data_IF_087982498990
#
_entry.id   IF_087982498990
#
_cell.length_a   1.000
_cell.length_b   1.000
_cell.length_c   1.000
_cell.angle_alpha   90.00
_cell.angle_beta   90.00
_cell.angle_gamma   90.00
#
_symmetry.space_group_name_H-M   'P 1'
#
loop_
_entity.id
_entity.type
_entity.pdbx_description
1 polymer ?
#
# COMPACT_ATOMS: atom_id res chain seq x y z
N UNK A 1 -2.66 8.25 16.92
CA UNK A 1 -1.94 8.89 16.30
C UNK A 1 -0.89 8.33 15.38
N UNK A 2 -0.14 7.38 14.48
CA UNK A 2 0.68 7.11 14.30
C UNK A 2 1.93 7.67 13.28
N UNK A 3 3.16 7.36 12.83
CA UNK A 3 3.91 8.83 11.77
C UNK A 3 4.12 7.06 10.85
N UNK A 4 3.98 7.53 10.06
CA UNK A 4 3.49 7.26 8.75
C UNK A 4 4.62 7.62 7.41
N UNK A 5 5.56 6.67 6.99
CA UNK A 5 6.31 6.74 5.75
C UNK A 5 5.33 6.27 4.55
N UNK A 6 4.92 7.28 3.56
CA UNK A 6 4.11 6.80 2.25
C UNK A 6 4.90 6.97 1.33
N UNK A 7 5.26 6.20 0.28
CA UNK A 7 5.82 6.01 -0.56
C UNK A 7 5.40 5.76 -2.10
N UNK A 8 5.47 6.55 -2.85
CA UNK A 8 4.60 6.49 -4.25
C UNK A 8 3.40 7.38 -4.20
N UNK A 9 3.06 8.94 -4.38
CA UNK A 9 1.82 9.53 -4.60
C UNK A 9 1.05 10.01 -5.77
N UNK A 10 0.94 8.63 -6.66
CA UNK A 10 0.35 8.68 -7.84
C UNK A 10 -1.28 8.76 -7.60
N UNK A 11 -1.98 8.52 -8.44
CA UNK A 11 -3.67 8.58 -8.58
C UNK A 11 -4.29 7.97 -7.33
N UNK A 12 -3.42 6.56 -6.70
CA UNK A 12 -4.31 6.10 -5.79
C UNK A 12 -3.71 6.25 -4.48
N UNK A 13 -2.35 6.75 -4.38
CA UNK A 13 -1.10 7.34 -2.85
C UNK A 13 -1.63 8.31 -2.84
N UNK A 14 -1.99 9.44 -3.32
CA UNK A 14 -1.97 10.80 -2.91
C UNK A 14 -3.42 10.60 -2.32
N UNK A 15 -4.40 10.64 -2.75
CA UNK A 15 -5.73 10.62 -2.01
C UNK A 15 -5.92 9.96 -0.47
N UNK A 16 -4.94 8.50 -0.96
CA UNK A 16 -4.80 7.78 0.51
C UNK A 16 -3.97 8.60 1.10
N UNK A 17 -2.87 9.48 0.96
CA UNK A 17 -1.81 9.74 2.14
C UNK A 17 -2.94 11.08 2.82
N UNK A 18 -3.96 11.62 2.16
CA UNK A 18 -4.66 12.86 2.01
C UNK A 18 -5.65 12.08 3.37
N UNK A 19 -5.86 11.17 3.31
CA UNK A 19 -6.94 10.40 4.25
C UNK A 19 -6.42 10.50 5.45
N UNK A 20 -5.06 9.76 5.57
CA UNK A 20 -4.20 9.36 6.89
C UNK A 20 -3.92 10.95 7.24
N UNK A 21 -3.84 12.04 6.64
CA UNK A 21 -3.82 13.27 7.18
C UNK A 21 -4.70 13.95 8.20
N UNK A 22 -5.82 13.77 7.30
CA UNK A 22 -7.23 14.42 7.73
C UNK A 22 -7.63 13.37 9.45
N UNK A 23 -6.88 12.30 9.28
CA UNK A 23 -7.32 11.15 10.50
C UNK A 23 -6.46 11.38 11.32
N UNK A 24 -5.53 12.76 11.34
CA UNK A 24 -4.79 13.61 12.98
C UNK A 24 -3.09 12.54 12.47
N UNK A 25 -3.00 11.58 11.43
CA UNK A 25 -1.80 10.85 11.33
C UNK A 25 -0.44 11.91 11.02
N UNK A 26 0.59 11.56 11.05
CA UNK A 26 1.98 12.17 10.87
C UNK A 26 2.62 11.62 9.55
N UNK A 27 2.75 12.08 8.23
CA UNK A 27 2.99 11.25 7.27
C UNK A 27 4.28 12.51 6.54
N UNK A 28 5.68 11.27 6.91
CA UNK A 28 6.64 11.78 5.88
C UNK A 28 6.81 10.99 4.44
N UNK A 29 6.47 11.96 3.26
CA UNK A 29 6.20 11.18 2.10
C UNK A 29 6.98 11.36 1.30
N UNK A 30 7.17 10.61 -0.15
CA UNK A 30 7.90 10.35 -1.11
C UNK A 30 7.48 9.73 -2.11
N UNK A 31 7.83 10.60 -3.35
CA UNK A 31 7.78 10.60 -4.49
C UNK A 31 8.98 11.11 -5.87
N UNK A 32 9.13 10.19 -7.05
CA UNK A 32 9.92 10.63 -7.62
C UNK A 32 9.58 12.05 -8.46
N UNK A 33 7.99 12.64 -8.44
CA UNK A 33 7.15 13.23 -8.86
C UNK A 33 7.47 14.48 -7.69
N UNK A 34 8.38 15.74 -8.02
CA UNK A 34 8.09 16.79 -6.43
C UNK A 34 6.69 17.39 -6.43
N UNK A 35 6.08 17.64 -8.10
CA UNK A 35 4.99 18.03 -7.67
C UNK A 35 3.65 17.24 -6.98
N UNK A 36 3.98 15.97 -6.98
CA UNK A 36 3.08 15.21 -6.34
C UNK A 36 3.35 15.04 -5.06
N UNK A 37 4.91 15.20 -4.28
CA UNK A 37 5.11 15.49 -3.12
C UNK A 37 4.75 17.15 -2.37
N UNK A 38 4.99 18.24 -3.33
CA UNK A 38 4.26 19.60 -2.70
C UNK A 38 2.64 19.45 -2.70
N UNK A 39 1.96 18.51 -3.22
CA UNK A 39 0.52 18.68 -2.79
C UNK A 39 0.04 18.09 -1.74
N UNK A 40 0.81 17.38 -1.20
CA UNK A 40 0.65 17.05 0.65
C UNK A 40 1.33 17.39 1.28
N UNK A 41 2.50 18.25 1.37
CA UNK A 41 3.20 19.22 1.76
C UNK A 41 2.01 20.01 2.29
N UNK A 42 1.42 20.72 1.34
CA UNK A 42 0.63 21.82 1.36
C UNK A 42 -0.50 21.26 2.46
N UNK A 43 -0.82 20.18 2.43
CA UNK A 43 -1.86 19.38 3.25
C UNK A 43 -0.94 18.85 4.39
N UNK A 44 0.15 19.46 4.86
CA UNK A 44 0.53 19.23 6.76
C UNK A 44 1.53 17.88 6.51
N UNK A 45 1.54 17.71 5.18
CA UNK A 45 3.00 16.12 4.92
C UNK A 45 4.42 16.77 4.98
N UNK A 46 5.26 15.57 5.83
CA UNK A 46 6.83 16.24 5.54
C UNK A 46 7.47 15.59 4.63
N UNK A 47 8.18 16.73 3.54
CA UNK A 47 8.59 15.55 2.40
C UNK A 47 9.69 15.29 2.52
N UNK A 48 10.64 13.84 2.13
CA UNK A 48 11.59 13.10 2.49
C UNK A 48 12.41 13.53 1.07
N UNK A 49 13.71 13.51 0.68
CA UNK A 49 14.21 13.21 -0.29
C UNK A 49 14.47 12.02 -0.96
N UNK A 50 14.18 10.94 -0.09
CA UNK A 50 14.45 9.53 -0.10
C UNK A 50 13.59 8.37 0.53
N UNK A 51 13.63 7.66 -0.09
CA UNK A 51 12.46 6.10 0.91
C UNK A 51 13.45 6.23 2.18
N UNK A 52 14.33 5.80 2.52
CA UNK A 52 15.16 6.15 3.45
C UNK A 52 15.02 6.68 4.38
N UNK A 53 15.03 8.38 3.88
CA UNK A 53 14.83 9.32 4.69
C UNK A 53 13.28 9.60 5.42
N UNK A 54 12.51 9.03 4.44
CA UNK A 54 11.00 9.17 4.66
C UNK A 54 10.59 7.77 5.80
N UNK A 55 11.64 7.07 6.26
CA UNK A 55 11.20 5.76 7.23
C UNK A 55 11.94 6.02 8.27
N UNK A 56 12.92 7.47 8.49
CA UNK A 56 13.18 7.59 10.05
C UNK A 56 11.74 7.88 11.18
N UNK A 57 12.05 7.10 11.98
CA UNK A 57 11.08 7.06 12.93
C UNK A 57 9.45 7.21 12.71
N UNK A 58 9.75 5.94 11.38
CA UNK A 58 8.24 5.50 11.27
C UNK A 58 7.71 4.72 11.70
N UNK A 59 6.57 4.42 12.39
CA UNK A 59 5.83 2.84 12.57
C UNK A 59 5.21 1.88 11.37
N UNK A 60 4.95 2.73 10.71
CA UNK A 60 4.36 1.84 9.42
C UNK A 60 4.98 2.81 7.84
N UNK A 61 5.40 2.10 6.84
CA UNK A 61 5.82 2.14 5.39
C UNK A 61 4.74 1.82 4.90
N UNK A 62 4.20 2.51 3.90
CA UNK A 62 3.18 2.33 3.30
C UNK A 62 3.83 2.19 1.55
N UNK A 63 3.84 1.72 0.60
CA UNK A 63 4.02 1.69 -0.49
C UNK A 63 3.02 1.62 -1.71
N UNK A 64 2.79 2.30 -2.61
CA UNK A 64 1.87 2.61 -3.55
C UNK A 64 2.20 2.44 -5.11
N UNK A 65 2.96 1.97 -5.87
CA UNK A 65 3.69 1.75 -6.51
C UNK A 65 3.20 0.78 -7.73
N UNK A 66 3.51 0.89 -8.82
CA UNK A 66 3.51 0.72 -10.38
C UNK A 66 2.94 -0.43 -10.79
N UNK A 67 5.04 -1.19 -10.39
CA UNK A 67 4.69 -2.47 -10.33
C UNK A 67 5.89 -3.18 -9.26
N UNK A 68 5.95 -4.56 -9.57
CA UNK A 68 6.85 -5.05 -7.71
C UNK A 68 8.23 -4.61 -8.10
N UNK A 69 9.37 -4.38 -9.41
CA UNK A 69 10.57 -3.81 -9.35
C UNK A 69 10.73 -2.59 -8.87
N UNK A 70 9.88 -1.84 -8.84
CA UNK A 70 10.17 -0.34 -8.04
C UNK A 70 9.70 -0.61 -6.93
N UNK A 71 9.00 -1.38 -6.18
CA UNK A 71 8.91 -1.68 -4.80
C UNK A 71 10.21 -2.16 -4.42
N UNK A 72 10.51 -3.34 -4.90
CA UNK A 72 11.74 -3.55 -5.00
C UNK A 72 13.19 -2.79 -4.83
N UNK A 73 13.30 -2.25 -5.93
CA UNK A 73 14.14 -0.89 -5.45
C UNK A 73 14.01 0.54 -4.48
N UNK A 74 12.44 0.43 -3.81
CA UNK A 74 12.49 1.26 -2.67
C UNK A 74 12.72 0.35 -1.58
N UNK A 75 12.31 -0.42 -1.59
CA UNK A 75 12.58 -1.53 -0.23
C UNK A 75 14.38 -1.94 0.05
N UNK A 76 14.88 -2.17 -1.22
CA UNK A 76 16.44 -2.91 -1.29
C UNK A 76 17.81 -2.09 -2.03
N UNK A 77 17.11 -1.31 -2.31
CA UNK A 77 17.88 0.09 -3.55
C UNK A 77 18.35 0.60 -2.52
N UNK A 78 19.50 1.85 -3.27
CA UNK A 78 20.19 2.65 -2.55
C UNK A 78 19.38 3.74 -2.32
N UNK A 79 19.51 4.07 -0.93
CA UNK A 79 18.69 5.16 -0.01
C UNK A 79 17.14 4.60 -0.14
N UNK A 80 17.18 3.31 -0.16
CA UNK A 80 15.92 2.05 -0.57
C UNK A 80 15.68 2.17 1.74
N UNK A 81 14.16 1.92 1.81
CA UNK A 81 14.12 1.56 2.99
C UNK A 81 14.44 1.10 4.18
N UNK A 82 14.76 0.09 3.98
CA UNK A 82 15.77 -0.90 4.79
C UNK A 82 17.10 -0.23 5.46
N UNK A 83 17.58 0.79 4.59
CA UNK A 83 18.73 1.28 5.08
C UNK A 83 18.61 2.24 5.94
N UNK A 84 17.19 2.31 7.09
CA UNK A 84 17.22 3.57 8.21
C UNK A 84 15.79 2.73 8.78
N UNK A 85 15.10 2.21 8.40
CA UNK A 85 14.04 0.98 8.66
C UNK A 85 13.83 1.02 10.27
N UNK A 86 13.19 1.09 11.14
CA UNK A 86 13.30 0.39 12.42
C UNK A 86 12.74 -0.84 12.33
N UNK A 87 13.18 -1.88 13.19
CA UNK A 87 12.67 -3.56 13.08
C UNK A 87 11.21 -3.47 14.30
N UNK A 88 11.05 -2.57 14.53
CA UNK A 88 9.95 -2.47 14.89
C UNK A 88 8.59 -2.25 13.94
N UNK A 89 9.12 -1.27 12.76
CA UNK A 89 8.07 -0.73 11.74
C UNK A 89 7.63 -2.14 11.02
N UNK A 90 6.74 -2.09 10.78
CA UNK A 90 5.53 -2.58 9.52
C UNK A 90 5.60 -2.18 8.29
N UNK A 91 5.97 -2.83 7.31
CA UNK A 91 5.77 -2.56 6.15
C UNK A 91 4.69 -3.29 5.43
N UNK A 92 4.08 -2.30 4.43
CA UNK A 92 2.37 -2.32 3.94
C UNK A 92 2.63 -2.39 2.91
N UNK A 93 2.40 -3.09 1.78
CA UNK A 93 2.89 -3.18 0.27
C UNK A 93 1.38 -3.13 -0.29
N UNK A 94 1.11 -2.21 -0.58
CA UNK A 94 -0.62 -1.81 -1.31
C UNK A 94 -0.21 -1.83 -3.17
N UNK A 95 0.77 -1.58 -3.63
CA UNK A 95 0.97 -1.87 -4.81
C UNK A 95 0.59 -2.31 -5.90
N UNK A 96 0.92 -2.62 -7.40
CA UNK A 96 0.27 -3.56 -7.93
C UNK A 96 1.48 -3.90 -8.49
N UNK A 97 1.77 -5.48 -7.88
CA UNK A 97 2.47 -6.85 -7.60
C UNK A 97 2.22 -8.21 -8.08
N UNK A 98 2.64 -8.50 -8.85
CA UNK A 98 2.28 -10.19 -9.25
C UNK A 98 2.66 -11.13 -7.50
N UNK A 99 1.93 -11.78 -7.62
CA UNK A 99 1.77 -12.42 -6.02
C UNK A 99 2.92 -13.31 -5.72
N UNK A 100 3.62 -13.52 -6.71
CA UNK A 100 5.50 -14.20 -6.82
C UNK A 100 6.27 -13.52 -6.47
N UNK A 101 6.37 -12.29 -6.70
CA UNK A 101 7.21 -11.47 -6.10
C UNK A 101 6.93 -10.51 -5.14
N UNK A 102 5.56 -10.34 -4.46
CA UNK A 102 5.02 -10.72 -3.26
C UNK A 102 5.71 -11.29 -2.27
N UNK A 103 5.84 -12.54 -2.68
CA UNK A 103 6.36 -13.70 -1.33
C UNK A 103 7.69 -13.83 -1.38
N UNK A 104 8.46 -12.86 -2.72
CA UNK A 104 10.22 -13.47 -2.50
C UNK A 104 9.93 -11.79 -1.80
N UNK A 105 9.43 -10.73 -1.86
CA UNK A 105 9.95 -9.67 -1.02
C UNK A 105 9.51 -9.69 0.15
N UNK A 106 8.37 -10.42 1.04
CA UNK A 106 7.97 -10.80 2.36
C UNK A 106 9.14 -11.85 2.68
N UNK A 107 9.76 -13.25 2.08
CA UNK A 107 11.25 -13.39 1.93
C UNK A 107 12.06 -12.74 2.72
N UNK A 108 12.40 -11.75 1.49
CA UNK A 108 14.05 -11.22 1.58
C UNK A 108 13.76 -9.85 2.86
N UNK A 109 12.61 -9.33 2.87
CA UNK A 109 12.50 -8.29 4.61
C UNK A 109 12.66 -9.13 5.68
N UNK A 110 12.00 -10.58 5.35
CA UNK A 110 12.08 -11.16 7.01
C UNK A 110 13.34 -12.14 7.13
N UNK A 111 14.05 -12.18 6.00
CA UNK A 111 15.83 -12.49 6.15
C UNK A 111 16.21 -11.54 6.99
N UNK A 112 16.22 -10.24 6.17
CA UNK A 112 17.03 -9.17 6.83
C UNK A 112 16.43 -8.52 8.53
N UNK A 113 15.31 -9.07 8.93
CA UNK A 113 14.85 -8.63 9.92
C UNK A 113 13.65 -7.52 10.11
N UNK A 114 13.46 -7.67 8.81
CA UNK A 114 12.09 -6.63 8.91
C UNK A 114 10.12 -7.50 8.89
N UNK A 115 9.29 -6.63 9.39
CA UNK A 115 8.32 -6.94 8.99
C UNK A 115 7.44 -6.78 8.13
N UNK A 116 7.04 -7.67 7.17
CA UNK A 116 6.20 -6.77 5.92
C UNK A 116 4.76 -7.61 5.68
N UNK A 117 3.81 -7.03 5.46
CA UNK A 117 2.24 -7.64 5.00
C UNK A 117 1.96 -6.60 3.76
N UNK A 118 1.15 -7.63 2.95
CA UNK A 118 1.00 -7.11 1.73
C UNK A 118 -0.92 -6.49 1.34
N UNK A 119 -1.48 -5.73 1.10
CA UNK A 119 -2.64 -5.03 1.49
C UNK A 119 -2.89 -4.70 0.05
N UNK A 120 -3.48 -5.22 -1.25
CA UNK A 120 -4.01 -4.86 -2.22
C UNK A 120 -5.21 -4.15 -1.66
N UNK A 121 -5.66 -2.98 -2.45
CA UNK A 121 -6.99 -2.50 -2.38
C UNK A 121 -8.06 -2.69 -3.71
N UNK A 122 -8.88 -2.83 -3.62
CA UNK A 122 -10.02 -3.09 -4.50
C UNK A 122 -10.79 -1.68 -4.59
N UNK A 123 -11.68 -1.50 -5.69
CA UNK A 123 -12.52 -0.54 -6.26
C UNK A 123 -11.66 0.93 -6.64
N UNK A 124 -12.34 1.84 -6.82
CA UNK A 124 -11.48 2.87 -7.67
C UNK A 124 -11.00 4.08 -7.12
N UNK A 125 -10.10 4.85 -7.87
CA UNK A 125 -9.45 6.13 -7.14
C UNK A 125 -10.65 6.88 -6.33
N UNK A 126 -11.89 7.31 -7.12
CA UNK A 126 -12.88 7.63 -6.08
C UNK A 126 -13.25 7.46 -5.04
N UNK A 127 -12.83 5.74 -4.23
CA UNK A 127 -12.99 5.35 -3.54
C UNK A 127 -11.47 5.64 -2.40
N UNK A 128 -10.70 5.97 -3.44
CA UNK A 128 -9.29 6.67 -2.46
C UNK A 128 -9.61 7.69 -1.83
N UNK A 129 -10.24 8.47 -2.49
CA UNK A 129 -10.86 10.21 -2.38
C UNK A 129 -11.55 10.07 -1.02
N UNK A 130 -12.70 9.55 -1.11
CA UNK A 130 -13.36 9.27 -0.03
C UNK A 130 -13.42 7.96 0.82
N UNK A 131 -11.89 7.58 0.99
CA UNK A 131 -11.72 6.91 2.47
C UNK A 131 -12.64 5.27 2.21
N UNK A 132 -13.14 5.17 1.28
CA UNK A 132 -14.22 3.98 1.34
C UNK A 132 -13.06 2.67 0.29
N UNK A 133 -12.17 2.53 0.69
CA UNK A 133 -11.50 1.35 -0.11
C UNK A 133 -11.91 0.08 0.31
N UNK A 134 -11.72 -1.14 -0.53
CA UNK A 134 -12.28 -2.79 -0.02
C UNK A 134 -10.35 -2.60 0.22
N UNK A 135 -10.03 -3.34 1.52
CA UNK A 135 -8.42 -3.87 1.79
C UNK A 135 -8.61 -5.16 2.16
N UNK A 136 -7.67 -5.48 1.36
CA UNK A 136 -7.75 -7.29 1.32
C UNK A 136 -6.26 -7.71 2.20
N UNK A 137 -6.49 -7.52 3.16
CA UNK A 137 -5.10 -7.73 4.42
C UNK A 137 -4.19 -9.40 3.72
N UNK A 138 -3.10 -9.46 3.75
CA UNK A 138 -2.50 -10.36 3.96
C UNK A 138 -1.18 -10.32 4.58
N UNK A 139 -1.38 -10.63 6.07
CA UNK A 139 -0.98 -10.41 6.99
C UNK A 139 -0.97 -11.38 8.18
N UNK A 140 0.12 -11.64 9.56
CA UNK A 140 0.03 -12.69 10.50
C UNK A 140 -1.32 -11.71 11.42
N UNK A 141 -2.26 -12.24 12.30
CA UNK A 141 -3.13 -11.64 13.51
C UNK A 141 -2.27 -10.66 13.88
N UNK A 142 -1.64 -10.65 14.09
CA UNK A 142 -0.90 -9.31 15.08
C UNK A 142 -0.38 -7.85 13.93
N UNK A 143 -0.12 -8.93 13.45
CA UNK A 143 0.25 -7.26 11.50
C UNK A 143 -1.17 -6.72 11.74
N UNK A 144 -2.39 -7.97 11.32
CA UNK A 144 -3.57 -7.28 10.63
C UNK A 144 -4.02 -6.32 11.68
N UNK A 145 -4.06 -7.17 13.23
CA UNK A 145 -4.54 -5.99 14.83
C UNK A 145 -3.91 -4.27 14.57
N UNK A 146 -2.86 -4.71 14.25
CA UNK A 146 -1.80 -3.60 14.73
C UNK A 146 -1.69 -2.56 13.38
N UNK A 147 -2.07 -3.21 11.74
CA UNK A 147 -2.34 -2.28 11.06
C UNK A 147 -3.61 -1.56 10.26
N UNK A 148 -4.87 -2.20 11.62
CA UNK A 148 -6.07 -1.93 11.43
C UNK A 148 -6.53 -0.18 11.48
N UNK A 149 -6.21 0.12 12.58
CA UNK A 149 -6.42 1.75 12.66
C UNK A 149 -6.12 2.60 11.52
N UNK A 150 -4.88 2.47 10.84
CA UNK A 150 -4.28 3.05 9.76
C UNK A 150 -4.75 2.83 8.11
N UNK A 151 -5.13 1.66 8.43
CA UNK A 151 -6.06 0.74 6.97
C UNK A 151 -7.42 1.44 6.91
N UNK A 152 -7.94 1.27 8.39
CA UNK A 152 -9.52 2.20 8.11
C UNK A 152 -9.63 3.15 7.95
N UNK A 153 -8.35 4.50 7.91
CA UNK A 153 -8.42 5.51 7.84
C UNK A 153 -8.35 5.92 6.11
N UNK A 154 -8.18 4.95 5.25
CA UNK A 154 -8.25 4.85 3.76
C UNK A 154 -9.42 3.96 3.36
N UNK A 155 -9.65 3.19 4.16
CA UNK A 155 -10.79 2.27 3.67
C UNK A 155 -12.17 2.20 4.20
N UNK A 156 -12.95 1.48 4.49
CA UNK A 156 -14.32 1.42 4.94
C UNK A 156 -14.99 -0.05 5.36
N UNK A 157 -13.71 -1.21 4.65
CA UNK A 157 -14.03 -2.65 4.47
C UNK A 157 -12.68 -3.31 4.36
N UNK A 158 -12.42 -4.50 5.31
CA UNK A 158 -11.28 -5.21 5.47
C UNK A 158 -11.11 -6.08 5.47
N UNK A 159 -10.86 -6.55 4.66
CA UNK A 159 -11.25 -8.65 4.74
C UNK A 159 -9.78 -9.16 4.78
N UNK A 160 -9.36 -9.77 5.61
CA UNK A 160 -8.41 -10.48 6.50
C UNK A 160 -8.03 -11.83 5.13
N UNK A 161 -7.39 -12.00 5.14
CA UNK A 161 -7.30 -13.15 3.57
C UNK A 161 -6.14 -14.36 3.97
N UNK A 162 -5.37 -14.32 5.32
CA UNK A 162 -4.18 -14.87 6.09
C UNK A 162 -3.15 -14.60 6.10
N UNK A 163 -2.10 -15.46 6.05
CA UNK A 163 -1.04 -14.90 5.96
C UNK A 163 -0.17 -13.85 5.21
N UNK A 164 0.84 -13.25 5.13
CA UNK A 164 1.72 -12.23 4.21
C UNK A 164 1.77 -12.83 3.05
N UNK A 165 1.63 -12.63 1.74
CA UNK A 165 1.35 -12.68 0.41
C UNK A 165 0.17 -13.41 -0.25
N UNK A 166 -1.02 -13.60 0.93
CA UNK A 166 -2.43 -13.91 0.46
C UNK A 166 -3.40 -12.73 -0.05
N UNK A 167 -2.94 -11.38 0.28
CA UNK A 167 -3.66 -10.36 -0.64
C UNK A 167 -3.63 -10.25 -1.38
N UNK A 168 -2.42 -10.34 -2.26
CA UNK A 168 -2.72 -10.20 -4.11
C UNK A 168 -3.22 -11.47 -4.15
N UNK A 169 -2.85 -12.58 -3.34
CA UNK A 169 -3.72 -13.73 -4.32
C UNK A 169 -5.34 -13.82 -4.46
N UNK A 170 -5.63 -13.21 -3.30
CA UNK A 170 -7.39 -13.06 -3.45
C UNK A 170 -7.75 -11.76 -4.19
N UNK A 171 -6.85 -10.75 -4.22
CA UNK A 171 -6.94 -9.74 -5.56
C UNK A 171 -7.28 -10.54 -6.55
N UNK A 172 -6.12 -11.00 -7.06
CA UNK A 172 -6.07 -12.00 -8.07
C UNK A 172 -7.28 -12.64 -8.72
N UNK A 173 -8.13 -13.46 -7.85
CA UNK A 173 -9.30 -14.15 -7.96
C UNK A 173 -10.57 -13.22 -8.18
N UNK A 174 -10.86 -12.27 -7.06
CA UNK A 174 -11.41 -11.30 -7.56
C UNK A 174 -11.49 -10.42 -8.80
N UNK A 175 -10.02 -9.93 -8.97
CA UNK A 175 -10.67 -9.62 -10.78
C UNK A 175 -10.60 -10.21 -11.38
N UNK A 176 -10.26 -11.90 -11.67
CA UNK A 176 -10.71 -13.25 -12.21
C UNK A 176 -12.05 -12.93 -12.40
N UNK A 177 -12.76 -13.00 -11.36
CA UNK A 177 -14.40 -12.90 -11.25
C UNK A 177 -14.63 -12.01 -11.40
N UNK A 178 -14.88 -10.85 -12.04
CA UNK A 178 -15.13 -9.56 -12.10
C UNK A 178 -14.98 -9.68 -13.48
N UNK A 179 -13.41 -9.77 -14.30
CA UNK A 179 -13.65 -9.55 -15.44
C UNK A 179 -14.40 -10.63 -16.24
N UNK A 180 -14.18 -12.01 -15.69
CA UNK A 180 -15.09 -13.42 -16.25
C UNK A 180 -16.96 -12.71 -16.27
N UNK A 181 -17.23 -11.89 -15.14
CA UNK A 181 -18.94 -11.14 -15.05
C UNK A 181 -18.84 -10.08 -16.19
N UNK A 182 -17.77 -9.76 -16.43
CA UNK A 182 -17.49 -8.27 -17.53
C UNK A 182 -18.28 -8.98 -18.87
N UNK A 183 -17.01 -10.12 -19.23
CA UNK A 183 -17.26 -10.77 -20.48
C UNK A 183 -18.35 -11.55 -20.63
N UNK A 184 -19.50 -12.38 -19.63
CA UNK A 184 -20.79 -12.68 -19.91
C UNK A 184 -21.50 -12.07 -19.86
N UNK A 185 -21.62 -10.73 -19.54
CA UNK A 185 -22.19 -9.55 -19.82
C UNK A 185 -22.58 -8.45 -21.03
N UNK A 186 -21.22 -8.81 -21.57
CA UNK A 186 -21.49 -8.42 -23.07
C UNK A 186 -21.39 -9.54 -24.06
N UNK A 187 -21.29 -10.63 -23.55
CA UNK A 187 -21.62 -11.72 -24.70
C UNK A 187 -23.24 -11.45 -25.36
N UNK A 188 -24.25 -11.21 -23.43
CA UNK A 188 -24.94 -11.00 -23.45
C UNK A 188 -26.35 -10.13 -24.20
N UNK A 189 -25.26 -8.86 -24.38
CA UNK A 189 -25.30 -7.61 -25.23
C UNK A 189 -25.13 -7.47 -26.64
N UNK A 190 -24.72 -8.59 -26.92
CA UNK A 190 -23.78 -8.88 -28.48
C UNK A 190 -24.94 -10.01 -28.89
N UNK A 191 -25.95 -10.39 -28.07
CA UNK A 191 -27.04 -11.61 -28.90
C UNK A 191 -28.54 -11.01 -28.85
N UNK A 192 -28.49 -9.58 -28.46
CA UNK A 192 -29.35 -9.00 -29.02
C UNK A 192 -29.16 -7.73 -30.21
#
# INVERSE_FOLDING_TARGET
MAVIAFIGLGQMGSPMASNLLKQGHQLSVFDVNPDAVQRLVDKGAQPASSPAQATIGAEFVITMLPNGDLVRSVLFGEQGVCETLSREALVIDMSTIHPLQTDKLIADMQSKGFSMMDVPVGRTSDNAITGTLLLLAGGTAEQVEHATPVLMAMGNELVNTGRPGNGYSRKTDQQLHEYCAKCALRRSRRAV
#
